data_IF_543675541417
#
_entry.id   IF_543675541417
#
_cell.length_a   1.000
_cell.length_b   1.000
_cell.length_c   1.000
_cell.angle_alpha   90.00
_cell.angle_beta   90.00
_cell.angle_gamma   90.00
#
_symmetry.space_group_name_H-M   'P 1'
#
loop_
_entity.id
_entity.type
_entity.pdbx_description
1 polymer ?
#
# COMPACT_ATOMS: atom_id res chain seq x y z
N UNK A 1 -18.92 -41.55 24.40
CA UNK A 1 -17.38 -40.42 24.95
C UNK A 1 -17.36 -39.44 24.09
N UNK A 2 -18.22 -38.29 24.21
CA UNK A 2 -18.09 -37.47 22.96
C UNK A 2 -17.38 -36.24 23.53
N UNK A 3 -16.43 -36.33 23.29
CA UNK A 3 -14.74 -35.15 23.24
C UNK A 3 -15.14 -33.98 22.14
N UNK A 4 -16.05 -32.80 23.09
CA UNK A 4 -15.86 -31.79 22.13
C UNK A 4 -14.93 -31.15 22.20
N UNK A 5 -13.94 -31.10 20.97
CA UNK A 5 -13.22 -29.78 20.60
C UNK A 5 -13.44 -28.42 20.30
N UNK A 6 -13.47 -27.95 21.43
CA UNK A 6 -13.97 -25.94 21.59
C UNK A 6 -13.15 -25.52 20.48
N UNK A 7 -12.90 -25.74 19.57
CA UNK A 7 -12.02 -24.53 18.63
C UNK A 7 -12.49 -23.05 18.99
N UNK A 8 -11.91 -22.27 20.17
CA UNK A 8 -11.86 -20.96 20.15
C UNK A 8 -10.61 -20.24 19.87
N UNK A 9 -10.64 -20.32 18.10
CA UNK A 9 -9.71 -19.31 17.86
C UNK A 9 -10.34 -18.03 17.51
N UNK A 10 -10.34 -17.22 18.22
CA UNK A 10 -10.33 -15.88 18.49
C UNK A 10 -9.54 -15.21 17.11
N UNK A 11 -9.92 -15.34 15.82
CA UNK A 11 -9.12 -14.51 15.03
C UNK A 11 -9.16 -12.98 14.95
N UNK A 12 -8.09 -12.50 15.66
CA UNK A 12 -8.26 -11.30 16.32
C UNK A 12 -7.64 -10.38 14.73
N UNK A 13 -8.88 -10.33 14.20
CA UNK A 13 -8.36 -9.59 12.54
C UNK A 13 -8.09 -8.23 12.59
N UNK A 14 -7.03 -7.50 12.49
CA UNK A 14 -6.83 -5.94 12.47
C UNK A 14 -7.29 -5.39 11.76
N UNK A 15 -8.39 -4.25 11.82
CA UNK A 15 -9.29 -3.44 10.89
C UNK A 15 -8.84 -2.77 10.40
N UNK A 16 -9.29 -2.81 8.92
CA UNK A 16 -8.48 -2.13 7.78
C UNK A 16 -10.03 -1.29 6.93
N UNK A 17 -9.47 0.17 7.01
CA UNK A 17 -10.36 1.43 6.84
C UNK A 17 -9.53 1.08 4.86
N UNK A 18 -11.14 1.50 4.40
CA UNK A 18 -10.16 1.33 2.46
C UNK A 18 -11.13 2.64 2.04
N UNK A 19 -10.46 3.91 1.59
CA UNK A 19 -11.27 4.67 0.80
C UNK A 19 -10.90 4.78 -0.44
N UNK A 20 -12.03 4.87 -1.45
CA UNK A 20 -12.22 4.47 -2.87
C UNK A 20 -12.67 5.61 -3.21
N UNK A 21 -12.99 6.12 -4.31
CA UNK A 21 -13.45 7.56 -5.99
C UNK A 21 -12.49 7.63 -6.84
N UNK A 22 -12.93 8.01 -7.52
CA UNK A 22 -12.90 8.98 -8.96
C UNK A 22 -11.36 9.92 -8.57
N UNK A 23 -10.07 10.16 -9.37
CA UNK A 23 -9.30 11.06 -8.88
C UNK A 23 -10.16 12.17 -9.00
N UNK A 24 -9.04 12.91 -7.99
CA UNK A 24 -9.31 14.31 -7.46
C UNK A 24 -10.69 14.77 -6.81
N UNK A 25 -11.30 13.78 -6.23
CA UNK A 25 -12.31 13.41 -4.77
C UNK A 25 -11.78 13.86 -3.72
N UNK A 26 -10.86 14.28 -3.49
CA UNK A 26 -10.16 14.58 -2.17
C UNK A 26 -10.16 13.12 -1.38
N UNK A 27 -9.87 12.16 -1.49
CA UNK A 27 -9.12 10.62 -0.51
C UNK A 27 -8.15 11.00 -0.01
N UNK A 28 -7.46 11.79 -0.78
CA UNK A 28 -5.97 11.91 0.14
C UNK A 28 -5.90 12.58 1.68
N UNK A 29 -6.85 13.87 1.11
CA UNK A 29 -7.22 14.85 2.10
C UNK A 29 -8.25 14.08 3.65
N UNK A 30 -9.08 12.72 2.95
CA UNK A 30 -9.96 12.27 4.09
C UNK A 30 -8.78 11.59 4.86
N UNK A 31 -8.16 11.00 3.92
CA UNK A 31 -7.06 9.55 4.51
C UNK A 31 -6.40 10.35 5.47
N UNK A 32 -5.45 11.60 5.49
CA UNK A 32 -5.11 12.23 6.45
C UNK A 32 -5.86 12.81 7.26
N UNK A 33 -6.69 13.10 7.15
CA UNK A 33 -7.67 13.71 8.57
C UNK A 33 -8.02 12.46 9.57
N UNK A 34 -8.69 11.34 8.62
CA UNK A 34 -8.58 10.30 9.35
C UNK A 34 -7.24 9.82 10.42
N UNK A 35 -6.45 9.35 9.42
CA UNK A 35 -4.90 8.78 10.01
C UNK A 35 -4.68 9.74 11.28
N UNK A 36 -4.90 11.55 11.36
CA UNK A 36 -4.43 12.17 12.65
C UNK A 36 -5.18 12.13 13.42
N UNK A 37 -6.75 11.93 13.58
CA UNK A 37 -7.59 11.72 14.07
C UNK A 37 -7.30 10.30 14.88
N UNK A 38 -7.05 9.28 14.53
CA UNK A 38 -6.58 7.62 15.10
C UNK A 38 -5.03 7.56 14.88
N UNK A 39 -4.41 8.47 14.94
CA UNK A 39 -3.18 7.92 15.24
C UNK A 39 -2.47 6.99 14.29
N UNK A 40 -2.91 6.68 13.15
CA UNK A 40 -2.86 5.40 12.35
C UNK A 40 -1.82 5.94 10.88
N UNK A 41 -1.07 4.79 10.18
CA UNK A 41 -1.09 5.31 8.94
C UNK A 41 -1.58 4.67 7.67
N UNK A 42 -1.23 5.53 6.90
CA UNK A 42 -1.32 5.32 5.28
C UNK A 42 -1.26 4.15 4.69
N UNK A 43 -1.28 3.62 4.06
CA UNK A 43 -1.06 2.45 2.57
C UNK A 43 -1.35 3.58 1.52
N UNK A 44 -0.41 3.77 0.19
CA UNK A 44 -1.42 4.36 -0.65
C UNK A 44 -1.28 2.86 -1.70
N UNK A 45 -2.61 3.04 -2.48
CA UNK A 45 -3.16 2.05 -3.36
C UNK A 45 -2.79 2.50 -4.83
N UNK A 46 -2.60 3.97 -5.22
CA UNK A 46 -2.27 4.11 -6.59
C UNK A 46 -1.43 4.07 -6.82
N UNK A 47 -0.97 2.76 -8.13
CA UNK A 47 0.07 2.44 -8.79
C UNK A 47 1.04 3.72 -9.29
N UNK A 48 0.42 4.60 -9.83
CA UNK A 48 1.41 5.86 -10.40
C UNK A 48 1.76 6.56 -9.71
N UNK A 49 1.14 6.43 -8.19
CA UNK A 49 2.34 7.63 -6.87
C UNK A 49 2.83 6.36 -6.47
N UNK A 50 3.67 5.31 -6.89
CA UNK A 50 4.53 4.72 -6.51
C UNK A 50 5.76 5.18 -6.87
N UNK A 51 5.96 6.11 -8.46
CA UNK A 51 7.00 6.12 -8.85
C UNK A 51 8.06 7.37 -8.25
N UNK A 52 9.04 7.45 -8.11
CA UNK A 52 10.12 8.87 -7.76
C UNK A 52 9.95 9.50 -8.73
N UNK A 53 9.63 11.15 -8.56
CA UNK A 53 10.04 12.36 -9.14
C UNK A 53 8.98 12.53 -10.54
N UNK A 54 7.71 11.85 -10.09
CA UNK A 54 6.41 12.43 -10.87
C UNK A 54 5.34 12.76 -10.15
N UNK A 55 5.69 13.92 -9.07
CA UNK A 55 4.91 14.13 -8.18
C UNK A 55 3.78 14.99 -8.54
N UNK A 56 3.75 16.38 -9.22
CA UNK A 56 2.75 16.65 -9.95
C UNK A 56 1.73 16.07 -10.92
N UNK A 57 2.57 15.31 -11.81
CA UNK A 57 1.25 14.59 -12.48
C UNK A 57 0.74 13.44 -12.01
N UNK A 58 1.32 12.90 -11.18
CA UNK A 58 0.64 11.72 -10.29
C UNK A 58 -0.05 12.13 -9.01
N UNK A 59 -0.27 13.09 -8.81
CA UNK A 59 -1.53 14.49 -7.69
C UNK A 59 -0.84 13.51 -6.41
N UNK A 60 0.80 13.56 -6.50
CA UNK A 60 0.84 13.15 -5.17
C UNK A 60 0.95 14.02 -3.74
N UNK A 61 0.38 13.73 -3.07
CA UNK A 61 -0.11 14.34 -1.31
C UNK A 61 1.67 15.26 -1.13
N UNK A 62 1.66 16.76 -1.00
CA UNK A 62 2.66 16.78 -0.93
C UNK A 62 3.27 16.53 1.06
N UNK A 63 4.27 17.16 1.18
CA UNK A 63 5.29 16.98 2.47
C UNK A 63 3.90 17.58 3.75
N UNK A 64 3.55 19.24 3.02
CA UNK A 64 2.73 19.68 3.98
C UNK A 64 1.28 19.27 4.01
N UNK A 65 0.89 18.65 3.05
CA UNK A 65 -0.36 17.93 3.51
C UNK A 65 -0.50 16.42 4.34
N UNK A 66 0.84 16.06 4.13
CA UNK A 66 0.72 14.85 5.47
C UNK A 66 -0.06 14.92 6.59
N UNK A 67 0.89 16.20 7.28
CA UNK A 67 0.42 16.78 8.71
C UNK A 67 1.04 16.05 9.34
N UNK A 68 2.43 15.50 8.95
CA UNK A 68 3.22 13.97 9.71
C UNK A 68 2.62 13.27 9.66
N UNK A 69 1.36 12.55 9.10
CA UNK A 69 1.17 11.12 9.06
C UNK A 69 2.09 10.05 8.39
N UNK A 70 2.32 9.41 8.91
CA UNK A 70 2.98 7.87 7.91
C UNK A 70 2.87 7.87 6.52
N UNK A 71 3.45 7.82 5.65
CA UNK A 71 2.77 7.31 4.34
C UNK A 71 3.55 5.84 3.52
N UNK A 72 3.08 5.10 3.62
CA UNK A 72 3.92 3.96 3.00
C UNK A 72 3.17 4.05 1.50
N UNK A 73 4.22 3.71 0.15
CA UNK A 73 4.06 3.54 -1.46
C UNK A 73 3.80 4.74 -1.93
N UNK A 74 4.71 5.79 -1.39
CA UNK A 74 4.36 7.16 -2.06
C UNK A 74 5.31 7.50 -2.82
N UNK A 75 6.32 7.52 -3.96
CA UNK A 75 7.26 7.50 -4.22
C UNK A 75 8.52 7.04 -4.19
N UNK A 76 8.34 5.51 -3.20
CA UNK A 76 9.02 4.35 -2.37
C UNK A 76 8.88 3.62 -3.54
N UNK A 77 9.75 3.38 -4.42
CA UNK A 77 9.79 2.47 -4.96
C UNK A 77 10.64 1.23 -4.60
N UNK A 78 11.56 1.75 -3.50
CA UNK A 78 12.50 1.02 -2.54
C UNK A 78 11.66 0.32 -2.01
N UNK A 79 10.66 0.61 -1.13
CA UNK A 79 9.67 0.19 -0.37
C UNK A 79 8.70 -1.78 -1.12
N UNK A 80 8.45 -1.31 -2.39
CA UNK A 80 7.79 -2.07 -3.33
C UNK A 80 9.26 -3.23 -3.70
N UNK A 81 10.31 -3.03 -3.99
CA UNK A 81 11.44 -3.65 -4.02
C UNK A 81 11.60 -4.52 -2.59
N UNK A 82 11.66 -3.99 -1.67
CA UNK A 82 11.94 -4.74 -0.21
C UNK A 82 10.82 -6.27 0.04
N UNK A 83 9.29 -5.80 -0.37
CA UNK A 83 8.24 -6.63 -0.57
C UNK A 83 8.22 -7.67 -1.35
N UNK A 84 8.99 -7.56 -2.47
CA UNK A 84 8.86 -8.20 -3.41
C UNK A 84 10.24 -9.28 -3.80
N UNK A 85 8.99 -10.54 -4.20
CA UNK A 85 10.09 -11.63 -4.55
C UNK A 85 8.87 -12.27 -5.74
N UNK A 86 10.41 -12.55 -6.51
CA UNK A 86 10.11 -12.80 -7.97
C UNK A 86 9.11 -13.74 -8.37
N UNK A 87 9.16 -15.09 -7.88
CA UNK A 87 8.53 -15.98 -7.97
C UNK A 87 6.28 -16.24 -7.45
N UNK A 88 6.70 -14.94 -6.64
CA UNK A 88 5.22 -14.94 -5.75
C UNK A 88 4.54 -14.47 -6.40
N UNK A 89 2.86 -15.43 -6.10
CA UNK A 89 1.96 -14.74 -6.77
C UNK A 89 0.97 -13.47 -6.15
N UNK A 90 1.59 -12.54 -7.06
CA UNK A 90 0.30 -10.92 -6.45
C UNK A 90 -1.02 -10.89 -7.18
N UNK A 91 -1.45 -11.80 -7.87
CA UNK A 91 -2.48 -11.97 -8.44
C UNK A 91 -3.96 -11.65 -7.15
N UNK A 92 -3.76 -11.36 -6.29
CA UNK A 92 -4.25 -11.53 -5.15
C UNK A 92 -4.13 -10.52 -3.77
N UNK A 93 -5.22 -10.10 -3.25
CA UNK A 93 -4.61 -9.52 -1.45
C UNK A 93 -4.08 -8.54 -2.05
N UNK A 94 -3.25 -7.39 -0.56
CA UNK A 94 -2.70 -6.45 -0.29
C UNK A 94 -1.69 -6.31 -1.20
N UNK A 95 -0.88 -7.31 -2.23
CA UNK A 95 0.28 -6.73 -2.67
C UNK A 95 -0.02 -6.31 -3.99
N UNK A 96 -1.37 -7.12 -4.66
CA UNK A 96 -2.43 -6.99 -5.79
C UNK A 96 -2.72 -4.93 -5.60
N UNK A 97 -3.57 -4.98 -4.86
CA UNK A 97 -3.94 -3.47 -4.59
C UNK A 97 -2.71 -2.45 -4.22
N UNK A 98 -1.62 -2.98 -4.36
CA UNK A 98 -0.28 -1.71 -3.91
C UNK A 98 0.39 -1.61 -5.37
N UNK A 99 -0.08 -2.59 -6.48
CA UNK A 99 0.38 -2.49 -7.64
C UNK A 99 1.80 -3.91 -7.80
N UNK A 100 2.12 -4.02 -7.07
CA UNK A 100 3.31 -5.11 -7.25
C UNK A 100 3.51 -5.78 -8.22
N UNK A 101 2.59 -6.37 -9.02
CA UNK A 101 2.19 -7.40 -10.10
C UNK A 101 2.78 -6.13 -11.47
N UNK A 102 2.26 -4.84 -11.22
CA UNK A 102 2.82 -4.12 -12.42
C UNK A 102 3.71 -3.53 -12.12
N UNK A 103 4.52 -3.39 -11.36
CA UNK A 103 6.14 -3.66 -11.08
C UNK A 103 6.92 -4.47 -11.47
N UNK A 104 6.74 -5.73 -11.03
CA UNK A 104 7.03 -7.08 -11.67
C UNK A 104 8.56 -7.13 -12.74
N UNK A 105 7.86 -6.81 -13.89
CA UNK A 105 8.71 -6.34 -14.76
C UNK A 105 9.90 -5.29 -15.05
N UNK A 106 9.85 -4.49 -14.34
CA UNK A 106 10.47 -3.13 -13.98
C UNK A 106 11.95 -3.51 -12.98
N UNK A 107 11.23 -4.22 -11.48
CA UNK A 107 12.09 -4.45 -11.00
C UNK A 107 12.45 -6.24 -11.17
N UNK A 108 12.34 -7.25 -12.37
CA UNK A 108 13.08 -8.22 -12.96
C UNK A 108 14.31 -7.60 -13.25
N UNK A 109 13.80 -6.53 -14.45
CA UNK A 109 14.92 -5.94 -14.91
C UNK A 109 16.30 -4.68 -14.68
N UNK A 110 15.61 -4.35 -13.64
CA UNK A 110 17.00 -4.15 -12.56
C UNK A 110 17.62 -4.70 -11.91
N UNK A 111 17.12 -5.90 -11.50
CA UNK A 111 17.70 -7.36 -10.99
C UNK A 111 19.13 -7.11 -11.89
N UNK A 112 18.51 -7.44 -13.45
CA UNK A 112 19.68 -7.86 -14.32
C UNK A 112 20.57 -7.46 -15.20
N UNK A 113 20.47 -5.53 -15.00
CA UNK A 113 21.21 -4.82 -15.02
C UNK A 113 21.87 -4.19 -13.61
N UNK A 114 21.96 -5.05 -12.51
CA UNK A 114 23.01 -4.27 -11.65
C UNK A 114 23.13 -6.26 -11.11
N UNK A 115 23.78 -7.32 -12.27
CA UNK A 115 24.71 -8.38 -11.90
C UNK A 115 25.51 -8.41 -13.28
#
# INVERSE_FOLDING_TARGET
>A
MNTFINNNYKFNKKKVVLIKGAKGTGKSRLSVDLATHFREEIINSDKMQVYKGLDMVTNKITHAEKQGVRHYLLGLVDEVRQIFIPDADYTKGIRRSIGVPEMASYLREEKYRRS
#
